data_IF_178502851420
#
_entry.id   IF_178502851420
#
_cell.length_a   1.000
_cell.length_b   1.000
_cell.length_c   1.000
_cell.angle_alpha   90.00
_cell.angle_beta   90.00
_cell.angle_gamma   90.00
#
_symmetry.space_group_name_H-M   'P 1'
#
loop_
_entity.id
_entity.type
_entity.pdbx_description
1 polymer ?
#
# COMPACT_ATOMS: atom_id res chain seq x y z
N UNK A 1 5.91 -2.51 11.63
CA UNK A 1 6.22 -2.14 10.97
C UNK A 1 6.48 -0.89 10.63
N UNK A 2 5.22 -0.17 11.78
CA UNK A 2 5.80 1.11 12.34
C UNK A 2 7.12 1.71 13.17
N UNK A 3 7.58 0.86 13.45
CA UNK A 3 9.23 1.09 14.01
C UNK A 3 10.58 0.88 12.80
N UNK A 4 9.93 -0.06 11.79
CA UNK A 4 10.97 -0.26 10.79
C UNK A 4 11.13 1.76 10.02
N UNK A 5 9.86 1.96 9.89
CA UNK A 5 9.43 3.90 9.36
C UNK A 5 10.04 4.92 9.91
N UNK A 6 10.01 4.47 11.62
CA UNK A 6 10.30 5.56 12.17
C UNK A 6 11.89 5.18 12.14
N UNK A 7 12.45 4.12 12.67
CA UNK A 7 14.03 4.18 12.30
C UNK A 7 14.56 4.38 11.13
N UNK A 8 14.05 4.28 10.42
CA UNK A 8 14.61 4.83 8.68
C UNK A 8 14.55 6.23 8.04
N UNK A 9 13.97 6.49 9.04
CA UNK A 9 13.21 7.75 9.26
C UNK A 9 14.14 8.95 10.32
N UNK A 10 14.45 8.07 11.25
CA UNK A 10 15.17 9.04 12.54
C UNK A 10 16.83 9.36 11.84
N UNK A 11 17.15 8.07 11.23
CA UNK A 11 18.81 7.85 10.60
C UNK A 11 18.22 8.69 9.53
N UNK A 12 17.37 9.26 8.62
CA UNK A 12 17.26 9.81 7.49
C UNK A 12 17.46 11.25 7.86
N UNK A 13 17.08 11.83 8.32
CA UNK A 13 17.19 13.03 9.05
C UNK A 13 18.24 13.66 9.72
N UNK A 14 19.61 12.46 9.81
CA UNK A 14 20.88 13.08 10.30
C UNK A 14 22.25 12.89 8.85
N UNK A 15 20.87 12.09 8.04
CA UNK A 15 21.57 11.03 7.02
C UNK A 15 21.35 11.15 5.51
N UNK A 16 21.14 11.92 4.66
CA UNK A 16 20.88 11.99 3.40
C UNK A 16 18.99 12.20 3.21
N UNK A 17 18.55 12.81 2.96
CA UNK A 17 16.85 12.93 2.74
C UNK A 17 16.88 11.99 1.63
N UNK A 18 17.43 11.92 0.45
CA UNK A 18 17.34 11.40 -0.49
C UNK A 18 17.04 9.85 -0.68
N UNK A 19 17.83 9.46 -0.08
CA UNK A 19 18.33 8.18 0.67
C UNK A 19 17.21 7.64 1.25
N UNK A 20 16.47 8.21 2.40
CA UNK A 20 15.37 7.85 3.08
C UNK A 20 13.88 8.43 2.53
N UNK A 21 13.58 9.31 1.50
CA UNK A 21 12.80 9.15 0.23
C UNK A 21 12.92 7.63 -0.59
N UNK A 22 14.16 7.37 -1.14
CA UNK A 22 14.48 6.20 -1.70
C UNK A 22 13.59 4.67 -0.94
N UNK A 23 13.77 4.94 0.33
CA UNK A 23 13.62 3.98 1.35
C UNK A 23 12.03 3.81 1.08
N UNK A 24 11.58 5.10 1.36
CA UNK A 24 10.14 4.97 1.78
C UNK A 24 9.27 4.81 0.09
N UNK A 25 10.43 4.80 -1.04
CA UNK A 25 9.09 4.53 -2.07
C UNK A 25 9.27 3.08 -2.42
N UNK A 26 10.89 2.01 -1.88
CA UNK A 26 10.66 0.96 -1.69
C UNK A 26 9.53 0.33 -0.67
N UNK A 27 9.53 0.36 -0.05
CA UNK A 27 8.40 0.14 1.30
C UNK A 27 7.43 0.74 0.56
N UNK A 28 6.56 1.68 -0.27
CA UNK A 28 5.01 1.85 -0.66
C UNK A 28 5.05 0.95 -1.50
N UNK A 29 6.00 0.82 -2.82
CA UNK A 29 6.00 -0.92 -3.76
C UNK A 29 5.49 -1.83 -2.82
N UNK A 30 6.21 -2.37 -2.23
CA UNK A 30 6.25 -3.69 -0.98
C UNK A 30 4.54 -3.76 -1.31
N UNK A 31 4.22 -2.64 -0.02
CA UNK A 31 2.85 -2.51 0.51
C UNK A 31 1.94 -2.66 -0.66
N UNK A 32 2.12 -2.00 -2.18
CA UNK A 32 1.50 -1.90 -2.94
C UNK A 32 1.21 -3.22 -3.24
N UNK A 33 2.05 -4.05 -3.59
CA UNK A 33 2.22 -5.43 -4.16
C UNK A 33 1.16 -6.25 -3.22
N UNK A 34 1.42 -6.27 -1.99
CA UNK A 34 0.94 -6.68 -1.11
C UNK A 34 -0.75 -6.46 -0.85
N UNK A 35 -1.01 -5.18 -1.26
CA UNK A 35 -2.27 -4.47 -1.45
C UNK A 35 -3.00 -5.56 -2.43
N UNK A 36 -2.34 -5.55 -3.18
CA UNK A 36 -2.70 -6.25 -4.47
C UNK A 36 -3.06 -7.64 -4.58
N UNK A 37 -2.26 -8.12 -4.20
CA UNK A 37 -2.36 -9.91 -3.80
C UNK A 37 -3.81 -10.04 -2.77
N UNK A 38 -3.93 -9.18 -2.03
CA UNK A 38 -4.96 -9.36 -0.87
C UNK A 38 -6.30 -8.53 -1.33
N UNK A 39 -6.76 -7.92 -2.11
CA UNK A 39 -7.68 -7.55 -3.48
C UNK A 39 -7.78 -8.94 -4.36
N UNK A 40 -6.81 -9.30 -4.50
CA UNK A 40 -7.36 -10.30 -5.47
C UNK A 40 -7.90 -11.27 -4.54
N UNK A 41 -7.18 -11.70 -3.41
CA UNK A 41 -7.83 -12.88 -2.76
C UNK A 41 -8.94 -12.84 -2.16
N UNK A 42 -9.53 -11.43 -1.70
CA UNK A 42 -10.81 -10.61 -1.24
C UNK A 42 -11.90 -11.02 -2.64
N UNK A 43 -11.51 -10.87 -3.87
CA UNK A 43 -12.49 -10.88 -5.06
C UNK A 43 -12.73 -12.33 -5.44
N UNK A 44 -11.39 -13.51 -4.90
CA UNK A 44 -11.49 -14.45 -5.28
C UNK A 44 -12.47 -15.48 -4.11
N UNK A 45 -12.49 -14.65 -3.14
CA UNK A 45 -13.79 -15.28 -1.88
C UNK A 45 -14.86 -14.72 -2.07
N UNK A 46 -15.08 -14.10 -3.03
CA UNK A 46 -16.54 -13.19 -3.57
C UNK A 46 -16.74 -11.84 -3.02
N UNK A 47 -15.64 -11.32 -1.96
CA UNK A 47 -15.95 -10.28 -1.70
C UNK A 47 -16.39 -9.25 -2.86
N UNK A 48 -17.53 -8.67 -2.41
CA UNK A 48 -17.98 -7.21 -3.63
C UNK A 48 -16.84 -5.97 -3.49
N UNK A 49 -16.75 -5.61 -4.69
CA UNK A 49 -15.60 -4.15 -4.54
C UNK A 49 -16.20 -2.94 -3.35
N UNK A 50 -17.33 -2.40 -3.02
CA UNK A 50 -17.42 -2.05 -2.41
C UNK A 50 -17.23 -2.80 -0.86
N UNK A 51 -16.99 -3.78 -0.43
CA UNK A 51 -16.11 -3.91 0.75
C UNK A 51 -14.81 -4.03 0.91
N UNK A 52 -14.52 -4.25 -0.30
CA UNK A 52 -12.89 -4.02 -0.49
C UNK A 52 -12.21 -2.69 -0.34
N UNK A 53 -13.34 -1.49 -0.60
CA UNK A 53 -13.66 -0.26 -1.07
C UNK A 53 -13.15 0.59 -0.06
N UNK A 54 -13.69 -0.31 1.15
CA UNK A 54 -14.41 0.21 2.69
C UNK A 54 -13.58 -0.30 3.26
N UNK A 55 -12.73 -1.39 3.10
CA UNK A 55 -11.38 -1.71 3.97
C UNK A 55 -10.12 -0.86 3.50
N UNK A 56 -10.41 -0.87 2.33
CA UNK A 56 -9.43 0.25 1.73
C UNK A 56 -9.02 1.93 2.53
N UNK A 57 -10.86 2.30 2.83
CA UNK A 57 -11.00 3.59 3.00
C UNK A 57 -10.80 4.41 1.60
N UNK A 58 -10.96 3.64 1.04
CA UNK A 58 -11.27 4.63 -0.61
C UNK A 58 -12.84 4.31 -1.33
N UNK A 59 -12.86 5.15 -1.82
CA UNK A 59 -14.20 4.57 -3.04
C UNK A 59 -13.90 3.44 -3.96
N UNK A 60 -15.47 2.85 -3.85
CA UNK A 60 -15.68 1.71 -4.73
C UNK A 60 -15.01 1.74 -6.34
N UNK A 61 -15.06 3.22 -6.76
CA UNK A 61 -14.52 3.77 -8.57
C UNK A 61 -12.90 3.76 -8.35
N UNK A 62 -12.42 3.74 -7.03
CA UNK A 62 -10.81 4.38 -6.83
C UNK A 62 -10.40 2.86 -6.97
N UNK A 63 -11.34 1.97 -6.08
CA UNK A 63 -10.76 0.31 -6.35
C UNK A 63 -10.79 -0.37 -7.43
N UNK A 64 -11.69 -0.32 -8.27
CA UNK A 64 -12.09 -0.70 -9.43
C UNK A 64 -11.58 -0.24 -10.75
N UNK A 65 -11.19 0.98 -10.50
CA UNK A 65 -10.30 1.48 -11.46
C UNK A 65 -8.66 1.03 -10.80
N UNK A 66 -8.22 1.09 -10.05
CA UNK A 66 -6.77 0.42 -9.57
C UNK A 66 -6.81 -1.36 -9.97
N UNK A 67 -7.60 -1.46 -9.48
CA UNK A 67 -7.52 -3.06 -8.90
C UNK A 67 -8.67 -3.85 -10.44
N UNK A 68 -9.55 -3.49 -10.97
CA UNK A 68 -10.72 -4.03 -11.81
C UNK A 68 -10.18 -3.91 -13.09
N UNK A 69 -9.01 -3.47 -13.33
CA UNK A 69 -8.46 -3.72 -15.00
C UNK A 69 -7.45 -5.16 -14.94
N UNK A 70 -8.04 -6.25 -14.73
CA UNK A 70 -7.62 -7.76 -15.03
C UNK A 70 -7.70 -8.53 -16.77
#
# INVERSE_FOLDING_TARGET
MADSLRTLADAASHDDPLRSLRAIAQLRREIEREESALVRRARTQGCGWQMIATALGVSRQAVHKKYGRG
#
